data_IF_325248122997
#
_entry.id   IF_325248122997
#
_cell.length_a   1.000
_cell.length_b   1.000
_cell.length_c   1.000
_cell.angle_alpha   90.00
_cell.angle_beta   90.00
_cell.angle_gamma   90.00
#
_symmetry.space_group_name_H-M   'P 1'
#
loop_
_entity.id
_entity.type
_entity.pdbx_description
1 polymer ?
#
# COMPACT_ATOMS: atom_id res chain seq x y z
N UNK A 1 -1.45 -13.03 1.04
CA UNK A 1 -1.19 -11.73 0.79
C UNK A 1 -2.41 -11.61 -0.40
N UNK A 2 -2.19 -11.92 -1.58
CA UNK A 2 -3.05 -11.81 -2.88
C UNK A 2 -4.55 -11.61 -1.82
N UNK A 3 -4.98 -12.80 -1.40
CA UNK A 3 -6.68 -12.43 -0.85
C UNK A 3 -6.70 -11.16 0.50
N UNK A 4 -5.88 -10.96 1.08
CA UNK A 4 -6.47 -10.01 2.20
C UNK A 4 -6.25 -8.33 1.49
N UNK A 5 -5.17 -8.26 0.47
CA UNK A 5 -4.89 -7.22 -0.22
C UNK A 5 -5.94 -6.23 -0.77
N UNK A 6 -6.46 -6.64 -2.35
CA UNK A 6 -7.60 -6.46 -2.52
C UNK A 6 -8.78 -6.02 -1.44
N UNK A 7 -9.38 -6.47 -1.23
CA UNK A 7 -10.35 -6.43 0.00
C UNK A 7 -9.68 -5.35 1.10
N UNK A 8 -8.50 -5.06 1.31
CA UNK A 8 -8.10 -3.50 2.18
C UNK A 8 -7.75 -2.46 1.46
N UNK A 9 -7.69 -2.71 0.26
CA UNK A 9 -7.94 -1.41 -0.25
C UNK A 9 -9.62 -0.77 -0.47
N UNK A 10 -10.59 -1.62 -0.73
CA UNK A 10 -11.75 -1.93 -0.87
C UNK A 10 -12.32 -0.75 0.56
N UNK A 11 -11.76 -1.19 1.76
CA UNK A 11 -11.94 -1.00 2.85
C UNK A 11 -11.29 0.57 3.18
N UNK A 12 -10.13 0.63 2.43
CA UNK A 12 -9.68 1.90 2.21
C UNK A 12 -10.49 2.76 1.98
N UNK A 13 -10.93 2.88 0.60
CA UNK A 13 -11.47 3.46 -0.37
C UNK A 13 -12.88 3.89 0.60
N UNK A 14 -13.40 2.69 1.48
CA UNK A 14 -14.84 3.24 2.26
C UNK A 14 -14.24 4.28 3.07
N UNK A 15 -13.42 4.02 4.08
CA UNK A 15 -12.67 4.83 5.61
C UNK A 15 -12.15 6.18 5.00
N UNK A 16 -11.45 6.14 3.61
CA UNK A 16 -11.17 7.57 3.26
C UNK A 16 -12.74 8.37 2.93
N UNK A 17 -14.08 8.21 2.67
CA UNK A 17 -14.88 8.81 2.30
C UNK A 17 -15.46 9.10 3.57
N UNK A 18 -15.47 7.98 4.47
CA UNK A 18 -16.07 8.39 5.96
C UNK A 18 -14.60 9.38 6.89
N UNK A 19 -13.61 9.96 6.27
CA UNK A 19 -12.78 10.52 6.55
C UNK A 19 -11.79 9.76 8.16
N UNK A 20 -12.04 8.04 7.70
CA UNK A 20 -10.95 7.29 9.02
C UNK A 20 -9.93 6.90 8.63
N UNK A 21 -9.45 6.98 9.70
CA UNK A 21 -7.62 6.30 9.46
C UNK A 21 -7.66 5.07 9.83
N UNK A 22 -6.67 4.35 9.76
CA UNK A 22 -5.70 2.96 10.20
C UNK A 22 -6.58 2.17 9.63
N UNK A 23 -7.18 2.14 8.53
CA UNK A 23 -8.24 0.77 8.77
C UNK A 23 -6.97 -0.73 8.13
N UNK A 24 -5.63 -0.03 7.52
CA UNK A 24 -5.23 -1.63 6.83
C UNK A 24 -5.05 -2.44 8.41
N UNK A 25 -4.98 -3.51 7.96
CA UNK A 25 -4.93 -5.05 8.74
C UNK A 25 -3.09 -5.01 8.75
N UNK A 26 -3.17 -5.65 10.20
CA UNK A 26 -1.97 -5.52 10.60
C UNK A 26 -0.82 -6.24 10.08
N UNK A 27 -1.63 -7.85 9.01
CA UNK A 27 -0.85 -8.72 8.76
C UNK A 27 -0.42 -8.30 7.27
N UNK A 28 -0.98 -7.27 6.98
CA UNK A 28 -0.45 -6.41 5.55
C UNK A 28 1.12 -5.50 6.04
N UNK A 29 1.47 -4.96 6.93
CA UNK A 29 2.33 -4.03 7.57
C UNK A 29 2.37 -2.91 6.56
N UNK A 30 1.29 -2.47 6.34
CA UNK A 30 1.19 -0.92 5.69
C UNK A 30 1.56 0.10 6.82
N UNK A 31 2.19 0.64 5.77
CA UNK A 31 2.31 2.25 6.54
C UNK A 31 2.81 3.40 5.48
N UNK A 32 2.62 4.91 6.39
CA UNK A 32 2.34 5.77 5.11
C UNK A 32 4.03 6.27 5.44
N UNK A 33 4.20 6.64 4.16
CA UNK A 33 5.62 6.84 4.01
C UNK A 33 6.01 8.57 4.73
N UNK A 34 6.53 9.02 5.39
CA UNK A 34 6.77 10.24 5.79
C UNK A 34 7.28 11.30 5.01
N UNK A 35 6.84 12.59 4.75
CA UNK A 35 6.49 13.17 3.47
C UNK A 35 6.12 12.46 2.00
N UNK A 36 5.59 11.41 1.95
CA UNK A 36 5.60 10.93 0.89
C UNK A 36 4.40 11.02 -0.23
N UNK A 37 3.20 11.95 0.16
CA UNK A 37 2.63 12.76 -0.60
C UNK A 37 1.45 11.22 -0.90
N UNK A 38 0.99 10.50 0.38
CA UNK A 38 -0.28 9.70 0.33
C UNK A 38 0.40 8.31 0.09
N UNK A 39 1.73 7.94 -0.91
CA UNK A 39 2.80 6.90 -0.79
C UNK A 39 2.60 6.24 0.75
N UNK A 40 2.36 4.89 0.28
CA UNK A 40 2.50 3.76 1.41
C UNK A 40 3.32 2.71 1.27
N UNK A 41 3.98 2.04 2.33
CA UNK A 41 4.55 1.12 1.92
C UNK A 41 4.19 -0.31 2.35
N UNK A 42 4.32 -1.27 2.23
CA UNK A 42 4.02 -2.69 2.14
C UNK A 42 4.95 -3.84 2.47
N UNK A 43 5.34 -4.75 3.57
CA UNK A 43 5.96 -5.96 3.72
C UNK A 43 5.35 -6.78 2.51
N UNK A 44 5.62 -7.00 1.32
CA UNK A 44 4.69 -8.67 0.81
C UNK A 44 5.13 -10.01 0.48
N UNK A 45 6.73 -10.20 1.35
CA UNK A 45 6.95 -11.28 0.74
C UNK A 45 7.77 -11.28 2.62
N UNK A 46 7.59 -12.54 3.04
CA UNK A 46 8.60 -12.64 4.06
C UNK A 46 9.85 -13.65 3.82
N UNK A 47 9.69 -14.56 3.08
CA UNK A 47 10.98 -15.06 2.62
C UNK A 47 12.60 -14.36 2.28
N UNK A 48 13.31 -14.48 3.16
CA UNK A 48 14.47 -13.78 2.90
C UNK A 48 15.04 -13.63 1.07
N UNK A 49 15.49 -12.22 1.16
CA UNK A 49 15.27 -11.19 1.83
C UNK A 49 13.83 -10.59 1.41
N UNK A 50 13.03 -10.26 2.63
CA UNK A 50 11.70 -9.54 2.48
C UNK A 50 11.42 -8.92 1.57
N UNK A 51 10.41 -8.89 0.99
CA UNK A 51 9.81 -8.05 -0.20
C UNK A 51 8.92 -7.43 0.31
N UNK A 52 9.30 -5.71 -0.58
CA UNK A 52 8.42 -4.33 0.04
C UNK A 52 8.23 -4.33 -1.45
N UNK A 53 6.72 -3.06 -1.41
CA UNK A 53 6.23 -2.45 -2.62
C UNK A 53 6.03 -1.01 -1.69
N UNK A 54 6.12 -0.52 -2.55
CA UNK A 54 5.38 0.69 -2.26
C UNK A 54 4.18 1.46 -3.49
N UNK A 55 3.11 2.00 -2.99
CA UNK A 55 1.67 1.95 -3.91
C UNK A 55 1.66 3.47 -3.12
N UNK A 56 0.01 3.85 -3.99
CA UNK A 56 -1.06 4.93 -3.72
C UNK A 56 -2.29 4.44 -4.43
N UNK A 57 -2.94 5.38 -3.38
CA UNK A 57 -4.57 4.79 -3.92
C UNK A 57 -4.92 6.09 -4.95
N UNK A 58 -5.28 6.03 -5.75
CA UNK A 58 -5.28 7.24 -7.22
C UNK A 58 -6.70 7.18 -7.03
N UNK A 59 -7.93 8.45 -7.66
CA UNK A 59 -9.42 8.44 -8.74
C UNK A 59 -8.89 8.36 -10.19
N UNK A 60 -9.41 7.15 -10.60
CA UNK A 60 -9.87 7.41 -12.13
C UNK A 60 -10.77 7.09 -12.33
N UNK A 61 -11.11 8.14 -13.44
CA UNK A 61 -12.75 8.28 -13.42
C UNK A 61 -13.96 8.06 -12.35
N UNK A 62 -13.46 8.20 -10.91
CA UNK A 62 -14.89 7.96 -9.75
C UNK A 62 -14.21 6.97 -9.46
N UNK A 63 -13.53 6.03 -9.78
CA UNK A 63 -13.25 4.91 -9.04
C UNK A 63 -11.58 5.09 -8.67
N UNK A 64 -11.48 4.24 -7.05
CA UNK A 64 -10.60 3.99 -6.96
C UNK A 64 -9.40 3.22 -7.55
N UNK A 65 -8.15 3.51 -7.55
CA UNK A 65 -7.33 2.52 -8.30
C UNK A 65 -5.94 2.55 -7.54
N UNK A 66 -5.47 1.11 -7.49
CA UNK A 66 -4.57 1.16 -6.84
C UNK A 66 -2.73 0.99 -7.86
N UNK A 67 -2.30 1.98 -7.54
CA UNK A 67 -0.91 2.23 -8.42
C UNK A 67 0.58 1.79 -8.05
N UNK A 68 0.86 0.75 -8.69
CA UNK A 68 1.99 0.34 -7.69
C UNK A 68 3.30 1.09 -8.60
N UNK A 69 3.65 1.35 -7.63
CA UNK A 69 5.58 2.85 -7.91
C UNK A 69 6.77 1.45 -8.18
N UNK A 70 6.81 0.77 -6.98
CA UNK A 70 7.72 -0.28 -7.03
C UNK A 70 7.51 -1.55 -5.92
N UNK A 71 8.07 -2.59 -6.73
CA UNK A 71 7.87 -3.81 -6.14
C UNK A 71 9.61 -4.33 -6.25
N UNK A 72 9.85 -5.10 -4.93
CA UNK A 72 10.96 -5.89 -4.88
C UNK A 72 11.44 -6.09 -3.61
N UNK A 73 12.35 -6.05 -2.85
CA UNK A 73 12.88 -6.68 -1.69
C UNK A 73 13.53 -4.89 -1.41
N UNK A 74 14.08 -5.21 -0.49
CA UNK A 74 14.96 -3.68 0.77
C UNK A 74 15.91 -2.99 -0.38
N UNK A 75 16.09 -3.35 -1.78
CA UNK A 75 17.11 -2.66 -3.11
C UNK A 75 16.02 -1.32 -3.55
N UNK A 76 14.51 -1.37 -3.39
CA UNK A 76 13.52 -0.77 -4.14
C UNK A 76 14.21 0.62 -3.63
N UNK A 77 14.53 1.25 -2.35
CA UNK A 77 15.17 2.11 -1.63
C UNK A 77 16.70 2.45 -2.20
N UNK A 78 17.25 2.01 -3.25
CA UNK A 78 18.82 2.09 -3.63
C UNK A 78 18.80 2.80 -4.75
N UNK A 79 18.17 2.93 -5.88
CA UNK A 79 18.22 3.73 -6.93
C UNK A 79 17.15 4.89 -7.26
N UNK A 80 18.07 6.07 -7.42
CA UNK A 80 16.37 7.51 -7.12
C UNK A 80 15.68 7.15 -8.77
#
# INVERSE_FOLDING_TARGET
MRAKFIPACDAWATAQAAREHDVWPKSLRVSAIVNGGGIMEMTWSFASPDGRATFHLAREDGNWVCVWRRIGDHGVFRIP
#
